data_IF_368435575616
#
_entry.id   IF_368435575616
#
_cell.length_a   1.000
_cell.length_b   1.000
_cell.length_c   1.000
_cell.angle_alpha   90.00
_cell.angle_beta   90.00
_cell.angle_gamma   90.00
#
_symmetry.space_group_name_H-M   'P 1'
#
loop_
_entity.id
_entity.type
_entity.pdbx_description
1 polymer ?
#
# COMPACT_ATOMS: atom_id res chain seq x y z
N UNK A 1 -84.71 -2.98 39.57
CA UNK A 1 -83.56 -2.92 39.85
C UNK A 1 -82.60 -3.61 38.77
N UNK A 2 -82.61 -3.65 37.38
CA UNK A 2 -82.14 -4.36 36.43
C UNK A 2 -80.81 -3.54 35.91
N UNK A 3 -79.69 -3.91 35.71
CA UNK A 3 -78.24 -3.88 35.48
C UNK A 3 -78.18 -3.76 33.85
N UNK A 4 -78.41 -3.17 33.28
CA UNK A 4 -78.03 -3.21 31.62
C UNK A 4 -76.88 -3.44 31.32
N UNK A 5 -76.27 -4.40 31.21
CA UNK A 5 -74.63 -4.80 30.89
C UNK A 5 -74.39 -4.94 29.00
N UNK A 6 -73.97 -3.60 28.82
CA UNK A 6 -73.62 -3.50 27.27
C UNK A 6 -72.76 -3.70 26.70
N UNK A 7 -72.54 -4.68 26.28
CA UNK A 7 -71.30 -5.16 25.67
C UNK A 7 -70.77 -4.82 24.48
N UNK A 8 -70.25 -3.57 24.16
CA UNK A 8 -69.25 -3.10 23.06
C UNK A 8 -67.85 -4.10 22.97
N UNK A 9 -68.27 -5.28 21.93
CA UNK A 9 -67.04 -6.15 21.33
C UNK A 9 -66.28 -4.92 20.54
N UNK A 10 -64.81 -4.90 20.78
CA UNK A 10 -63.73 -3.97 20.43
C UNK A 10 -63.39 -5.02 19.10
N UNK A 11 -64.14 -4.29 17.83
CA UNK A 11 -63.66 -5.17 16.73
C UNK A 11 -62.03 -5.14 16.04
N UNK A 12 -61.08 -4.79 17.10
CA UNK A 12 -59.73 -4.67 16.51
C UNK A 12 -58.65 -5.37 17.35
N UNK A 13 -59.60 -6.65 18.39
CA UNK A 13 -59.17 -7.85 19.07
C UNK A 13 -58.83 -9.02 18.36
N UNK A 14 -58.25 -9.14 16.67
CA UNK A 14 -57.68 -9.78 16.20
C UNK A 14 -56.36 -9.67 15.99
N UNK A 15 -55.94 -10.70 16.72
CA UNK A 15 -54.65 -11.26 16.80
C UNK A 15 -53.54 -11.31 16.11
N UNK A 16 -53.31 -10.12 15.10
CA UNK A 16 -52.21 -10.32 14.07
C UNK A 16 -50.59 -10.21 15.22
N UNK A 17 -50.50 -11.70 15.43
CA UNK A 17 -48.75 -11.85 15.69
C UNK A 17 -48.53 -11.21 14.46
N UNK A 18 -48.06 -10.09 14.72
CA UNK A 18 -46.62 -9.75 13.99
C UNK A 18 -45.80 -10.65 13.97
N UNK A 19 -44.98 -11.01 13.23
CA UNK A 19 -43.39 -12.10 13.36
C UNK A 19 -42.71 -10.85 13.71
N UNK A 20 -42.37 -10.90 14.55
CA UNK A 20 -40.77 -9.98 14.51
C UNK A 20 -40.21 -10.85 14.47
N UNK A 21 -39.48 -11.05 13.50
CA UNK A 21 -38.08 -11.72 13.40
C UNK A 21 -36.83 -11.91 11.99
N UNK A 22 -37.77 -11.04 10.94
CA UNK A 22 -37.15 -10.91 9.86
C UNK A 22 -36.33 -9.24 9.82
N UNK A 23 -35.61 -9.15 11.06
CA UNK A 23 -34.34 -8.00 10.64
C UNK A 23 -33.99 -8.84 9.64
N UNK A 24 -33.98 -7.26 8.37
CA UNK A 24 -33.50 -7.43 7.07
C UNK A 24 -32.04 -7.00 7.88
N UNK A 25 -30.78 -8.26 7.73
CA UNK A 25 -29.62 -8.49 7.42
C UNK A 25 -29.34 -7.25 6.07
N UNK A 26 -29.00 -5.95 7.00
CA UNK A 26 -28.83 -5.18 6.07
C UNK A 26 -27.64 -5.12 5.83
N UNK A 27 -27.16 -5.79 4.30
CA UNK A 27 -25.49 -6.20 4.13
C UNK A 27 -25.03 -4.80 4.49
N UNK A 28 -24.00 -5.03 5.27
CA UNK A 28 -23.27 -3.62 5.64
C UNK A 28 -21.88 -3.55 4.24
N UNK A 29 -22.38 -2.55 3.92
CA UNK A 29 -21.65 -2.12 2.36
C UNK A 29 -20.37 -2.66 2.32
N UNK A 30 -19.98 -2.98 1.13
CA UNK A 30 -18.58 -4.06 0.86
C UNK A 30 -17.82 -2.70 1.18
N UNK A 31 -17.04 -2.59 2.14
CA UNK A 31 -15.53 -1.51 2.13
C UNK A 31 -14.59 -1.86 0.78
N UNK A 32 -13.90 -0.90 0.37
CA UNK A 32 -13.22 -0.94 -0.57
C UNK A 32 -11.85 -0.89 -0.09
N UNK A 33 -11.04 -2.04 -1.06
CA UNK A 33 -9.64 -2.55 -0.53
C UNK A 33 -8.67 -1.23 -1.43
N UNK A 34 -7.97 -0.68 -0.31
CA UNK A 34 -7.08 0.54 -0.52
C UNK A 34 -5.83 0.00 -0.87
N UNK A 35 -5.39 -1.33 -0.51
CA UNK A 35 -4.07 -2.02 -0.81
C UNK A 35 -3.32 -1.93 -2.26
N UNK A 36 -4.29 -2.19 -3.27
CA UNK A 36 -4.25 -2.42 -4.56
C UNK A 36 -3.72 -0.80 -4.80
N UNK A 37 -4.44 0.43 -4.80
CA UNK A 37 -3.67 1.65 -5.06
C UNK A 37 -2.31 1.78 -4.76
N UNK A 38 -2.33 1.42 -3.46
CA UNK A 38 -0.64 1.89 -2.56
C UNK A 38 0.06 0.92 -3.39
N UNK A 39 0.35 -0.42 -3.45
CA UNK A 39 0.82 -0.80 -3.90
C UNK A 39 1.26 -1.05 -5.65
N UNK A 40 0.46 -0.17 -6.59
CA UNK A 40 0.62 0.20 -7.87
C UNK A 40 1.59 1.08 -8.06
N UNK A 41 0.79 2.33 -6.95
CA UNK A 41 2.06 3.44 -6.74
C UNK A 41 2.83 3.34 -6.40
N UNK A 42 3.78 2.45 -5.29
CA UNK A 42 4.88 1.50 -5.05
C UNK A 42 5.28 0.93 -6.49
N UNK A 43 4.77 -0.20 -7.04
CA UNK A 43 5.16 -0.78 -7.99
C UNK A 43 5.74 -0.06 -10.16
N UNK A 44 4.82 1.04 -10.19
CA UNK A 44 5.49 1.46 -10.94
C UNK A 44 6.43 2.14 -10.81
N UNK A 45 6.67 3.37 -10.00
CA UNK A 45 7.14 3.95 -9.53
C UNK A 45 9.20 3.42 -9.09
N UNK A 46 9.17 2.03 -8.54
CA UNK A 46 10.32 1.46 -8.46
C UNK A 46 10.78 0.87 -9.54
N UNK A 47 9.79 0.10 -10.50
CA UNK A 47 10.13 0.19 -11.32
C UNK A 47 11.02 1.36 -12.98
N UNK A 48 9.92 1.96 -12.52
CA UNK A 48 10.73 3.27 -13.33
C UNK A 48 11.77 4.26 -12.93
N UNK A 49 11.74 3.91 -11.52
CA UNK A 49 13.58 4.42 -10.66
C UNK A 49 14.49 3.56 -11.11
N UNK A 50 14.24 2.00 -11.06
CA UNK A 50 15.57 1.39 -11.41
C UNK A 50 15.95 0.91 -12.81
N UNK A 51 15.15 1.04 -13.78
CA UNK A 51 15.03 0.93 -15.31
C UNK A 51 16.13 2.61 -15.34
N UNK A 52 16.03 3.70 -14.49
CA UNK A 52 16.95 4.59 -14.21
C UNK A 52 18.39 4.24 -13.78
N UNK A 53 18.57 3.82 -12.73
CA UNK A 53 19.24 2.70 -12.12
C UNK A 53 20.59 1.83 -12.94
N UNK A 54 19.74 0.85 -13.80
CA UNK A 54 20.40 0.25 -14.50
C UNK A 54 20.83 0.94 -15.87
N UNK A 55 20.52 2.33 -16.51
CA UNK A 55 21.20 3.10 -17.50
C UNK A 55 20.54 2.80 -18.87
N UNK A 56 19.09 2.24 -18.51
CA UNK A 56 17.65 1.88 -19.45
C UNK A 56 17.26 3.33 -19.85
N UNK A 57 17.27 4.47 -18.94
CA UNK A 57 16.48 5.40 -19.33
C UNK A 57 17.05 6.42 -18.21
N UNK A 58 17.44 7.97 -19.09
CA UNK A 58 18.00 8.91 -18.09
C UNK A 58 17.14 9.41 -17.11
N UNK A 59 17.68 9.81 -15.19
CA UNK A 59 16.90 10.49 -14.66
C UNK A 59 16.48 11.87 -15.53
N UNK A 60 14.59 11.85 -15.15
CA UNK A 60 14.21 13.06 -16.18
C UNK A 60 13.34 13.55 -15.09
N UNK A 61 12.47 14.71 -15.14
CA UNK A 61 10.64 14.95 -15.23
C UNK A 61 9.88 13.84 -15.10
N UNK A 62 10.34 13.07 -16.01
CA UNK A 62 9.15 11.88 -15.69
C UNK A 62 8.92 10.49 -14.75
N UNK A 63 10.29 10.69 -14.47
CA UNK A 63 10.34 9.80 -13.02
C UNK A 63 9.88 10.59 -11.63
N UNK A 64 10.48 12.04 -11.80
CA UNK A 64 10.30 12.97 -10.55
C UNK A 64 8.76 12.77 -10.20
N UNK A 65 8.25 12.99 -11.68
CA UNK A 65 6.37 13.40 -11.65
C UNK A 65 5.71 12.24 -11.43
N UNK A 66 6.49 10.96 -11.80
CA UNK A 66 5.57 9.48 -10.96
C UNK A 66 5.95 9.54 -9.56
N UNK A 67 7.05 9.68 -9.38
CA UNK A 67 7.39 9.46 -7.88
C UNK A 67 6.96 10.36 -6.93
N UNK A 68 6.47 11.54 -7.70
CA UNK A 68 5.35 12.67 -6.61
C UNK A 68 3.98 12.40 -6.61
N UNK A 69 3.72 11.89 -7.97
CA UNK A 69 2.15 11.13 -8.06
C UNK A 69 1.61 10.30 -7.36
N UNK A 70 2.65 8.93 -8.72
CA UNK A 70 2.18 7.81 -7.78
C UNK A 70 2.84 7.20 -6.82
N UNK A 71 4.68 7.10 -6.35
CA UNK A 71 5.38 6.50 -5.36
C UNK A 71 4.91 7.51 -4.21
N UNK A 72 4.29 8.99 -3.91
CA UNK A 72 4.03 9.82 -3.10
C UNK A 72 2.70 9.31 -2.78
N UNK A 73 1.75 10.56 -3.50
CA UNK A 73 0.38 10.76 -2.82
C UNK A 73 -0.39 9.14 -3.22
N UNK A 74 -0.27 8.49 -4.45
CA UNK A 74 -1.00 7.51 -3.96
C UNK A 74 -0.79 6.55 -3.09
N UNK A 75 0.25 6.53 -2.76
CA UNK A 75 0.78 5.30 -1.12
C UNK A 75 0.41 6.03 0.01
N UNK A 76 0.67 7.65 -0.10
CA UNK A 76 -0.21 8.05 1.38
C UNK A 76 -1.98 8.03 1.16
N UNK A 77 -2.21 8.36 0.22
CA UNK A 77 -3.91 8.11 0.40
C UNK A 77 -4.51 6.80 0.61
N UNK A 78 -3.31 5.90 -0.09
CA UNK A 78 -4.06 4.06 0.03
C UNK A 78 -3.45 3.75 1.50
N UNK A 79 -2.14 4.50 2.12
CA UNK A 79 -2.03 4.05 4.10
C UNK A 79 -2.75 5.05 4.86
N UNK A 80 -3.40 6.05 4.31
CA UNK A 80 -4.55 6.66 5.76
C UNK A 80 -6.22 5.82 5.47
N UNK A 81 -6.26 5.41 4.08
CA UNK A 81 -7.71 4.79 4.31
C UNK A 81 -7.34 3.20 4.62
N UNK A 82 -6.33 2.89 5.00
CA UNK A 82 -5.48 1.36 5.67
C UNK A 82 -5.85 1.72 7.27
N UNK A 83 -5.36 2.80 7.62
CA UNK A 83 -5.22 3.38 9.03
C UNK A 83 -6.73 2.95 9.84
N UNK A 84 -7.50 3.93 8.76
CA UNK A 84 -8.73 4.00 9.24
C UNK A 84 -9.72 2.80 9.03
N UNK A 85 -9.13 1.93 8.15
CA UNK A 85 -9.91 0.21 8.09
C UNK A 85 -9.35 -0.31 9.60
N UNK A 86 -8.59 0.22 10.21
CA UNK A 86 -7.41 -0.65 11.64
C UNK A 86 -6.57 -1.32 10.96
N UNK A 87 -6.02 -1.70 9.61
CA UNK A 87 -5.08 -1.95 8.99
C UNK A 87 -3.46 -1.23 9.51
N UNK A 88 -2.93 -1.41 10.40
CA UNK A 88 -1.68 -0.73 10.83
C UNK A 88 -0.54 -1.08 10.02
N UNK A 89 -0.65 -1.99 9.67
CA UNK A 89 0.53 -3.02 8.97
C UNK A 89 1.14 -2.59 7.63
N UNK A 90 0.07 -2.67 7.04
CA UNK A 90 -0.13 -2.12 5.28
C UNK A 90 -0.40 -0.37 5.69
N UNK A 91 -1.17 0.25 6.46
CA UNK A 91 -1.40 1.64 6.50
C UNK A 91 -0.28 2.03 7.01
N UNK A 92 0.81 1.78 7.65
CA UNK A 92 2.11 2.42 7.78
C UNK A 92 3.37 2.36 6.80
N UNK A 93 3.05 0.62 6.31
CA UNK A 93 3.70 0.44 5.10
C UNK A 93 3.53 2.28 3.79
N UNK A 94 2.47 1.66 3.32
CA UNK A 94 1.99 2.86 2.51
C UNK A 94 1.93 4.13 3.13
N UNK A 95 1.85 4.58 3.86
CA UNK A 95 2.14 6.05 4.30
C UNK A 95 3.71 6.20 4.45
N UNK A 96 4.43 5.47 5.11
CA UNK A 96 5.76 5.67 5.21
C UNK A 96 6.49 5.70 3.87
N UNK A 97 6.42 5.43 3.43
CA UNK A 97 6.99 4.36 1.51
C UNK A 97 6.39 5.89 0.81
N UNK A 98 5.50 6.08 0.97
CA UNK A 98 4.69 7.75 0.18
C UNK A 98 5.64 8.41 0.44
N UNK A 99 5.63 8.85 2.13
CA UNK A 99 6.97 10.11 2.25
C UNK A 99 8.27 9.65 2.42
N UNK A 100 8.54 8.62 1.73
CA UNK A 100 10.00 8.12 1.51
C UNK A 100 10.07 8.70 -0.08
N UNK A 101 9.26 8.78 -1.19
CA UNK A 101 8.94 9.37 -2.08
C UNK A 101 9.08 10.20 -2.49
N UNK A 102 8.72 11.56 -1.31
CA UNK A 102 8.60 12.41 -1.33
C UNK A 102 9.60 13.37 -1.03
N UNK A 103 10.66 12.83 0.12
CA UNK A 103 11.63 12.95 0.99
C UNK A 103 12.88 12.97 -0.58
N UNK A 104 12.52 11.26 -1.12
CA UNK A 104 13.73 11.59 -2.30
C UNK A 104 13.75 12.66 -2.96
N UNK A 105 12.26 12.78 -3.75
CA UNK A 105 12.33 14.00 -4.82
C UNK A 105 12.23 15.29 -4.47
N UNK A 106 12.61 15.27 -3.00
CA UNK A 106 12.74 16.76 -2.30
C UNK A 106 14.35 16.77 -2.59
N UNK A 107 15.19 15.90 -2.27
CA UNK A 107 16.38 15.47 -2.18
C UNK A 107 16.54 15.74 -3.65
N UNK A 108 16.47 15.58 -4.73
CA UNK A 108 16.99 15.61 -6.26
C UNK A 108 16.60 16.82 -6.62
N UNK A 109 15.44 17.62 -5.99
CA UNK A 109 14.74 18.89 -6.48
C UNK A 109 15.60 20.25 -5.74
N UNK A 110 16.15 19.62 -4.82
CA UNK A 110 17.00 20.32 -4.21
C UNK A 110 16.27 22.48 -3.60
N UNK A 111 15.26 22.18 -3.66
CA UNK A 111 14.28 23.39 -3.35
C UNK A 111 15.11 23.93 -2.48
N UNK A 112 15.94 23.71 -1.84
CA UNK A 112 16.39 24.81 -0.84
C UNK A 112 17.77 24.73 -0.43
N UNK A 113 18.59 25.72 -1.66
CA UNK A 113 19.55 26.14 -2.50
C UNK A 113 20.38 26.65 -1.09
N UNK A 114 19.90 27.05 0.12
CA UNK A 114 21.12 27.06 1.09
C UNK A 114 21.73 26.20 2.09
N UNK A 115 21.28 24.55 1.47
CA UNK A 115 21.85 23.80 2.07
C UNK A 115 23.06 22.68 1.40
N UNK A 116 23.98 21.95 2.07
CA UNK A 116 24.45 21.07 0.85
C UNK A 116 23.59 19.96 -0.07
N UNK A 117 24.24 19.69 -1.29
CA UNK A 117 23.59 18.93 -1.63
C UNK A 117 24.10 17.50 -1.02
N UNK A 118 23.18 16.40 -1.04
CA UNK A 118 23.19 15.19 -0.56
C UNK A 118 24.42 14.50 -1.19
N UNK A 119 25.75 14.34 -0.44
CA UNK A 119 26.33 13.41 -0.25
C UNK A 119 26.20 11.91 -0.46
N UNK A 120 26.83 11.35 -0.86
CA UNK A 120 27.02 9.68 -1.04
C UNK A 120 26.92 8.81 -0.36
N UNK A 121 27.60 9.75 1.33
CA UNK A 121 27.68 8.87 2.60
C UNK A 121 25.90 9.21 3.07
N UNK A 122 25.61 10.86 2.87
CA UNK A 122 24.35 10.63 3.70
C UNK A 122 22.57 9.96 2.81
N UNK A 123 23.32 9.59 1.55
CA UNK A 123 22.55 8.67 0.92
C UNK A 123 22.52 7.74 1.42
N UNK A 124 23.91 6.70 1.38
CA UNK A 124 24.27 5.81 2.13
C UNK A 124 23.27 5.46 3.25
N UNK A 125 23.30 6.27 4.60
CA UNK A 125 22.61 6.21 5.78
C UNK A 125 21.20 6.42 5.46
N UNK A 126 20.60 7.42 5.02
CA UNK A 126 19.01 7.47 4.84
C UNK A 126 17.91 6.07 3.98
N UNK A 127 19.18 5.39 3.11
CA UNK A 127 18.73 4.49 2.11
C UNK A 127 19.15 3.11 3.39
N UNK A 128 20.03 3.14 4.35
CA UNK A 128 20.24 2.25 5.73
C UNK A 128 18.89 1.97 6.10
N UNK A 129 18.58 3.19 6.53
CA UNK A 129 17.57 3.36 7.80
C UNK A 129 16.21 3.18 6.99
N UNK A 130 16.04 3.84 6.06
CA UNK A 130 14.58 2.91 5.03
C UNK A 130 14.82 1.06 4.73
N UNK A 131 16.12 0.55 4.74
CA UNK A 131 16.40 -0.83 4.91
C UNK A 131 16.32 -1.05 6.16
N UNK A 132 16.44 -0.82 7.30
CA UNK A 132 16.27 -1.16 9.02
C UNK A 132 14.37 -1.36 9.01
N UNK A 133 13.93 0.02 8.50
CA UNK A 133 12.31 0.38 8.66
C UNK A 133 11.96 -1.30 7.54
N UNK A 134 12.14 -1.41 6.67
CA UNK A 134 12.08 -2.52 5.29
C UNK A 134 12.08 -3.64 6.06
N UNK A 135 13.33 -4.14 6.92
CA UNK A 135 13.30 -5.55 7.24
C UNK A 135 12.14 -5.66 8.39
N UNK A 136 11.56 -5.05 9.43
CA UNK A 136 10.75 -5.60 9.83
C UNK A 136 9.23 -5.52 9.71
N UNK A 137 9.62 -4.66 8.35
CA UNK A 137 8.06 -5.09 7.70
C UNK A 137 7.96 -6.03 6.73
N UNK A 138 9.01 -6.80 6.49
CA UNK A 138 9.50 -8.17 6.09
C UNK A 138 9.08 -8.90 6.93
N UNK A 139 9.70 -8.89 7.88
CA UNK A 139 8.96 -9.79 9.28
C UNK A 139 7.77 -9.96 9.54
N UNK A 140 6.97 -9.20 9.53
CA UNK A 140 5.65 -8.75 9.84
C UNK A 140 4.65 -9.32 8.72
N UNK A 141 5.34 -9.06 7.21
CA UNK A 141 4.61 -9.35 6.49
C UNK A 141 4.79 -11.12 6.20
N UNK A 142 5.09 -12.10 6.91
CA UNK A 142 5.30 -13.15 6.97
C UNK A 142 4.22 -13.75 7.19
N UNK A 143 2.87 -12.91 8.03
CA UNK A 143 1.71 -13.45 8.00
C UNK A 143 0.91 -13.16 7.19
N UNK A 144 1.25 -12.41 5.71
CA UNK A 144 0.42 -12.10 4.97
C UNK A 144 0.90 -13.12 3.57
N UNK A 145 0.36 -12.77 2.26
CA UNK A 145 0.20 -13.42 1.28
C UNK A 145 2.03 -13.40 0.59
N UNK A 146 2.56 -14.80 0.02
CA UNK A 146 3.65 -14.91 -0.68
C UNK A 146 4.15 -13.48 -1.42
N UNK A 147 2.92 -13.23 -2.19
CA UNK A 147 3.34 -12.22 -3.03
C UNK A 147 3.75 -10.82 -2.21
N UNK A 148 3.24 -10.72 -0.79
CA UNK A 148 3.57 -9.34 -0.54
C UNK A 148 4.89 -9.88 0.67
N UNK A 149 4.99 -11.03 0.68
CA UNK A 149 6.49 -11.36 1.55
C UNK A 149 7.60 -11.34 0.47
N UNK A 150 7.39 -11.38 -0.83
CA UNK A 150 8.46 -11.22 -1.89
C UNK A 150 8.38 -9.70 -1.68
N UNK A 151 7.53 -9.01 -1.49
CA UNK A 151 7.52 -7.18 -2.45
C UNK A 151 8.52 -6.57 -0.55
N UNK A 152 8.13 -7.29 0.68
CA UNK A 152 8.84 -6.98 0.90
C UNK A 152 10.22 -7.46 1.23
N UNK A 153 10.63 -8.92 0.66
CA UNK A 153 12.01 -9.16 0.82
C UNK A 153 12.57 -8.31 0.18
N UNK A 154 12.44 -8.21 -1.33
CA UNK A 154 13.20 -7.68 -2.64
C UNK A 154 13.46 -5.94 -2.03
N UNK A 155 12.39 -5.27 -1.57
CA UNK A 155 12.79 -4.29 -1.24
C UNK A 155 13.79 -3.68 -0.02
N UNK A 156 13.72 -4.72 0.66
CA UNK A 156 14.92 -4.58 2.32
C UNK A 156 15.94 -4.88 1.36
N UNK A 157 16.35 -5.88 0.26
CA UNK A 157 17.30 -6.30 -0.64
C UNK A 157 18.05 -4.95 -1.29
N UNK A 158 17.39 -4.26 -1.97
CA UNK A 158 17.10 -3.05 -2.63
C UNK A 158 17.78 -2.20 -1.51
N UNK A 159 16.96 -2.05 -0.78
CA UNK A 159 18.02 -0.87 0.37
C UNK A 159 18.79 -0.91 0.96
N UNK A 160 19.01 -2.30 1.06
CA UNK A 160 20.60 -2.53 1.69
C UNK A 160 21.84 -2.57 0.64
N UNK A 161 21.06 -3.11 -0.62
CA UNK A 161 22.21 -2.88 -1.93
C UNK A 161 22.41 -1.53 -2.25
N UNK A 162 21.53 -0.93 -2.53
CA UNK A 162 21.50 0.35 -3.02
C UNK A 162 22.34 1.46 -1.36
N UNK A 163 22.35 1.33 -0.05
CA UNK A 163 23.15 1.98 0.59
C UNK A 163 24.51 0.94 0.47
N UNK A 164 24.57 0.22 0.67
CA UNK A 164 26.15 -0.46 0.56
C UNK A 164 26.89 -0.04 -1.07
N UNK A 165 26.08 0.00 -2.22
CA UNK A 165 26.48 1.05 -3.50
C UNK A 165 27.00 2.44 -2.80
N UNK A 166 26.53 2.90 -2.17
CA UNK A 166 26.40 4.52 -1.97
C UNK A 166 27.84 4.63 -0.98
N UNK A 167 27.98 3.52 0.36
CA UNK A 167 29.27 3.72 0.99
C UNK A 167 30.32 3.16 0.43
N UNK A 168 30.27 1.96 -0.18
CA UNK A 168 31.21 1.24 -1.29
C UNK A 168 31.79 1.90 -2.38
N UNK A 169 30.79 2.67 -3.47
CA UNK A 169 31.44 2.50 -5.04
C UNK A 169 31.54 1.32 -5.50
N UNK A 170 31.16 0.64 -5.12
CA UNK A 170 31.22 -0.98 -5.82
C UNK A 170 30.14 -1.07 -6.75
N UNK A 171 30.34 -0.69 -8.71
CA UNK A 171 29.21 -0.76 -9.71
C UNK A 171 28.43 -1.91 -9.70
N UNK A 172 28.87 -3.02 -9.13
CA UNK A 172 28.18 -4.56 -9.27
C UNK A 172 27.09 -4.52 -8.29
N UNK A 173 27.13 -4.11 -6.96
CA UNK A 173 26.06 -3.75 -6.03
C UNK A 173 25.24 -2.94 -6.61
N UNK A 174 25.39 -1.84 -6.98
CA UNK A 174 24.43 -1.12 -7.36
C UNK A 174 23.48 -1.74 -8.97
N UNK A 175 24.41 -2.59 -9.98
CA UNK A 175 23.21 -3.28 -11.38
C UNK A 175 22.91 -4.01 -10.62
N UNK A 176 23.23 -5.10 -9.85
CA UNK A 176 22.56 -5.81 -8.95
C UNK A 176 21.25 -5.45 -8.42
N UNK A 177 21.07 -4.31 -7.25
CA UNK A 177 20.60 -3.48 -6.61
C UNK A 177 19.45 -3.28 -7.57
N UNK A 178 19.58 -2.34 -8.61
CA UNK A 178 18.92 -1.62 -9.82
C UNK A 178 17.79 -3.15 -10.23
N UNK A 179 18.49 -4.17 -10.72
CA UNK A 179 17.86 -5.29 -11.35
C UNK A 179 16.74 -6.01 -9.94
N UNK A 180 17.40 -5.78 -8.74
CA UNK A 180 15.99 -6.37 -7.58
C UNK A 180 15.14 -5.49 -7.94
N UNK A 181 15.42 -3.93 -7.92
CA UNK A 181 14.40 -2.90 -7.50
C UNK A 181 13.43 -3.53 -8.99
N UNK A 182 13.38 -3.14 -9.71
CA UNK A 182 12.72 -3.73 -11.11
C UNK A 182 12.01 -4.97 -10.79
N UNK A 183 12.39 -6.18 -10.22
CA UNK A 183 11.75 -7.18 -10.08
C UNK A 183 10.73 -6.84 -8.56
N UNK A 184 11.33 -6.25 -7.73
CA UNK A 184 10.43 -5.61 -6.76
C UNK A 184 9.20 -4.82 -7.27
N UNK A 185 9.90 -3.89 -8.03
CA UNK A 185 8.45 -3.06 -8.30
C UNK A 185 7.12 -4.01 -9.23
N UNK A 186 7.90 -4.91 -10.56
CA UNK A 186 7.13 -5.57 -10.85
C UNK A 186 6.36 -6.54 -9.94
N UNK A 187 6.88 -7.29 -9.26
CA UNK A 187 6.19 -8.04 -8.05
C UNK A 187 4.88 -7.56 -7.09
N UNK A 188 5.18 -6.24 -6.88
CA UNK A 188 3.92 -5.47 -5.77
C UNK A 188 2.90 -5.43 -7.03
N UNK A 189 3.14 -4.70 -8.66
CA UNK A 189 2.17 -4.87 -9.88
C UNK A 189 1.25 -6.20 -9.69
N UNK A 190 1.96 -7.09 -9.92
CA UNK A 190 1.56 -8.60 -9.80
C UNK A 190 0.53 -8.78 -8.55
N UNK A 191 1.17 -7.83 -7.10
CA UNK A 191 0.84 -8.55 -6.54
C UNK A 191 -1.19 -7.32 -6.69
N UNK A 192 -0.98 -6.29 -6.62
CA UNK A 192 -2.19 -4.97 -6.88
C UNK A 192 -3.21 -5.62 -7.83
N UNK A 193 -2.56 -6.41 -9.18
CA UNK A 193 -3.76 -6.90 -10.29
C UNK A 193 -4.14 -7.93 -9.40
N UNK A 194 -3.75 -8.75 -8.99
CA UNK A 194 -3.84 -10.20 -8.32
C UNK A 194 -4.86 -10.01 -7.00
N UNK A 195 -5.54 -8.93 -6.65
CA UNK A 195 -6.16 -8.22 -5.51
C UNK A 195 -7.48 -7.46 -6.13
N UNK A 196 -7.46 -6.99 -6.92
CA UNK A 196 -7.96 -6.13 -8.19
C UNK A 196 -9.09 -7.31 -9.05
N UNK A 197 -8.42 -7.81 -9.79
CA UNK A 197 -8.97 -8.88 -10.37
C UNK A 197 -9.91 -10.25 -9.72
N UNK A 198 -9.24 -10.47 -8.06
CA UNK A 198 -10.14 -11.45 -7.44
C UNK A 198 -11.27 -10.22 -6.64
N UNK A 199 -10.94 -9.23 -6.35
CA UNK A 199 -12.44 -8.67 -6.32
C UNK A 199 -13.49 -7.99 -7.57
N UNK A 200 -13.04 -7.23 -8.50
CA UNK A 200 -13.74 -7.71 -10.03
C UNK A 200 -14.76 -8.76 -10.37
N UNK A 201 -14.02 -10.49 -9.73
CA UNK A 201 -14.67 -11.32 -10.44
C UNK A 201 -15.13 -12.27 -9.62
N UNK A 202 -14.80 -11.78 -8.47
CA UNK A 202 -15.26 -12.98 -7.21
C UNK A 202 -14.28 -14.20 -7.21
N UNK A 203 -13.60 -14.38 -7.50
CA UNK A 203 -12.66 -15.43 -7.60
C UNK A 203 -10.75 -15.46 -7.88
N UNK A 204 -10.22 -15.69 -7.35
CA UNK A 204 -8.47 -15.63 -7.74
C UNK A 204 -8.04 -16.48 -9.11
N UNK A 205 -8.12 -14.87 -10.10
CA UNK A 205 -7.55 -15.28 -11.37
C UNK A 205 -5.88 -15.24 -11.33
N UNK A 206 -5.35 -14.71 -10.85
CA UNK A 206 -3.89 -14.74 -10.10
C UNK A 206 -3.25 -15.53 -8.45
N UNK A 207 -2.91 -16.25 -8.58
CA UNK A 207 -2.31 -16.30 -7.58
C UNK A 207 -1.27 -15.66 -6.67
N UNK A 208 -1.96 -15.42 -5.40
CA UNK A 208 -1.10 -14.45 -4.25
C UNK A 208 0.04 -15.28 -3.48
N UNK A 209 -0.56 -16.45 -3.38
CA UNK A 209 0.14 -17.87 -2.40
C UNK A 209 -0.39 -17.38 -0.65
#
# INVERSE_FOLDING_TARGET
MAENNNRFANPYETGVVASEGAALDEAKPKKANPAPLGLLGFGMTTVMLNLHNEGFIELSVVIAAMGFAAGGLMQIIAGVFELKLGNTFTGTAFTAYGCFWWSLIFIWLNPFEVMYEADEISMGFYLALWGIFTLFMFIGSLKHTRATQVVFLTLTILFFGLAAFDFLAIELIGIVAGYVGIFCGGSAIYNAAGQILKEEYGREIIKLG
#
